data_IF_398430753051
#
_entry.id   IF_398430753051
#
_cell.length_a   1.000
_cell.length_b   1.000
_cell.length_c   1.000
_cell.angle_alpha   90.00
_cell.angle_beta   90.00
_cell.angle_gamma   90.00
#
_symmetry.space_group_name_H-M   'P 1'
#
loop_
_entity.id
_entity.type
_entity.pdbx_description
1 polymer ?
#
# COMPACT_ATOMS: atom_id res chain seq x y z
N UNK A 1 -1.36 15.99 2.17
CA UNK A 1 -2.41 16.64 1.70
C UNK A 1 -3.92 15.73 2.02
N UNK A 2 -3.95 14.33 1.71
CA UNK A 2 -5.10 13.89 2.50
C UNK A 2 -5.72 13.78 3.63
N UNK A 3 -4.41 14.06 4.63
CA UNK A 3 -4.76 14.59 5.97
C UNK A 3 -5.50 13.32 6.42
N UNK A 4 -5.12 11.78 6.88
CA UNK A 4 -5.49 11.30 7.40
C UNK A 4 -6.18 11.32 8.73
N UNK A 5 -7.14 10.86 8.96
CA UNK A 5 -7.23 10.82 10.59
C UNK A 5 -7.32 9.07 11.68
N UNK A 6 -7.03 7.90 10.80
CA UNK A 6 -6.83 6.77 10.92
C UNK A 6 -6.05 6.31 9.43
N UNK A 7 -4.69 5.55 9.88
CA UNK A 7 -3.97 4.77 8.97
C UNK A 7 -4.40 3.24 8.97
N UNK A 8 -5.08 2.79 8.05
CA UNK A 8 -4.81 1.21 8.20
C UNK A 8 -4.22 0.70 7.02
N UNK A 9 -3.45 -0.25 7.35
CA UNK A 9 -2.59 -1.38 6.67
C UNK A 9 -3.18 -2.33 6.58
N UNK A 10 -3.69 -3.03 5.23
CA UNK A 10 -3.39 -4.42 4.52
C UNK A 10 -2.31 -4.86 4.35
N UNK A 11 -2.15 -5.47 5.57
CA UNK A 11 -0.53 -6.02 5.72
C UNK A 11 0.02 -7.23 4.69
N UNK A 12 -0.13 -7.36 3.50
CA UNK A 12 0.75 -8.15 2.69
C UNK A 12 2.00 -8.58 3.03
N UNK A 13 2.43 -9.78 2.95
CA UNK A 13 3.82 -10.26 2.80
C UNK A 13 4.39 -10.99 2.16
N UNK A 14 3.57 -11.28 1.10
CA UNK A 14 3.67 -11.80 -0.04
C UNK A 14 4.47 -11.31 -1.71
N UNK A 15 5.16 -9.86 -0.82
CA UNK A 15 5.76 -9.37 -1.92
C UNK A 15 7.22 -9.31 -1.34
N UNK A 16 7.25 -10.01 -0.30
CA UNK A 16 8.48 -10.36 0.43
C UNK A 16 9.82 -11.03 -0.64
N UNK A 17 10.83 -10.94 -0.01
CA UNK A 17 12.14 -11.76 -0.55
C UNK A 17 11.67 -12.85 0.15
N UNK A 18 11.94 -13.93 -0.45
CA UNK A 18 11.80 -15.53 -0.10
C UNK A 18 10.42 -15.46 0.02
N UNK A 19 8.81 -14.65 -0.32
CA UNK A 19 7.60 -15.42 -0.48
C UNK A 19 7.65 -16.69 -1.68
N UNK A 20 6.68 -17.39 -1.22
CA UNK A 20 6.52 -18.73 -2.85
C UNK A 20 5.84 -18.37 -3.65
N UNK A 21 4.74 -17.26 -3.63
CA UNK A 21 4.26 -16.53 -4.79
C UNK A 21 4.48 -15.17 -5.33
N UNK A 22 4.59 -14.36 -4.60
CA UNK A 22 4.60 -13.09 -4.99
C UNK A 22 6.10 -12.71 -5.80
N UNK A 23 6.89 -13.19 -6.41
CA UNK A 23 8.09 -12.94 -7.08
C UNK A 23 8.37 -11.66 -6.77
N UNK A 24 9.10 -10.87 -5.37
CA UNK A 24 9.09 -9.91 -5.18
C UNK A 24 10.20 -10.00 -4.29
N UNK A 25 11.40 -8.83 -4.23
CA UNK A 25 12.29 -8.70 -3.37
C UNK A 25 12.29 -7.93 -2.62
N UNK A 26 10.96 -7.24 -1.66
CA UNK A 26 11.00 -6.76 -0.49
C UNK A 26 11.69 -6.86 0.51
N UNK A 27 12.69 -6.49 1.48
CA UNK A 27 13.56 -7.15 2.76
C UNK A 27 12.70 -6.33 4.06
N UNK A 28 12.84 -7.26 4.91
CA UNK A 28 11.95 -6.74 6.02
C UNK A 28 12.57 -5.22 6.48
N UNK A 29 13.73 -4.87 5.80
CA UNK A 29 14.10 -3.62 6.30
C UNK A 29 13.05 -2.67 5.25
N UNK A 30 12.81 -2.85 4.18
CA UNK A 30 11.81 -2.05 3.23
C UNK A 30 10.94 -1.80 4.16
N UNK A 31 10.05 -3.00 4.46
CA UNK A 31 8.94 -3.37 5.22
C UNK A 31 9.02 -1.76 6.50
N UNK A 32 9.95 -2.03 7.28
CA UNK A 32 10.18 -1.06 8.15
C UNK A 32 9.86 0.28 7.78
N UNK A 33 10.57 0.60 6.79
CA UNK A 33 10.69 1.45 6.18
C UNK A 33 9.32 2.34 5.48
N UNK A 34 8.59 1.75 4.90
CA UNK A 34 7.20 2.18 4.94
C UNK A 34 6.56 2.46 5.69
N UNK A 35 6.72 1.28 6.73
CA UNK A 35 5.39 1.54 7.85
C UNK A 35 6.08 3.00 9.07
N UNK A 36 6.89 3.33 8.81
CA UNK A 36 8.01 4.33 9.77
C UNK A 36 7.43 5.98 8.47
N UNK A 37 7.01 5.35 7.32
CA UNK A 37 6.75 6.95 6.84
C UNK A 37 5.19 7.05 7.28
N UNK A 38 4.20 5.84 7.15
CA UNK A 38 2.88 5.79 7.34
C UNK A 38 2.76 6.31 8.74
N UNK A 39 3.67 5.71 9.30
CA UNK A 39 3.17 6.45 11.27
C UNK A 39 3.37 7.61 11.62
N UNK A 40 3.85 8.15 10.77
CA UNK A 40 4.36 10.18 10.95
C UNK A 40 2.72 10.79 10.48
N UNK A 41 1.71 9.93 9.94
CA UNK A 41 0.14 10.52 9.60
C UNK A 41 -0.56 10.40 10.87
N UNK A 42 -1.73 11.11 10.79
CA UNK A 42 -2.79 10.88 11.80
C UNK A 42 -2.33 10.70 12.93
N UNK A 43 -1.48 11.53 13.42
CA UNK A 43 -0.96 11.35 14.43
C UNK A 43 -0.35 10.37 15.48
N UNK A 44 -0.02 9.49 14.62
CA UNK A 44 0.22 7.68 14.55
C UNK A 44 -0.18 6.87 15.01
N UNK A 45 -1.85 7.43 14.76
CA UNK A 45 -3.29 6.46 14.78
C UNK A 45 -2.39 5.27 13.54
N UNK A 46 -2.15 4.31 13.79
CA UNK A 46 -2.05 3.34 12.76
C UNK A 46 -2.24 2.11 12.70
N UNK A 47 -3.46 1.21 12.24
CA UNK A 47 -3.63 -0.28 12.22
C UNK A 47 -2.54 -1.12 10.79
N UNK A 48 -1.81 -2.24 11.69
CA UNK A 48 -1.62 -3.64 10.89
C UNK A 48 -2.28 -4.09 10.81
N UNK A 49 -3.46 -4.94 9.87
CA UNK A 49 -3.94 -5.76 9.29
C UNK A 49 -3.05 -6.68 8.53
N UNK A 50 -2.78 -8.05 9.06
CA UNK A 50 -1.96 -9.12 8.62
C UNK A 50 -2.73 -9.64 7.45
N UNK A 51 -2.02 -9.74 6.15
CA UNK A 51 -2.99 -10.57 5.12
C UNK A 51 -2.57 -11.48 4.40
N UNK A 52 -1.75 -11.81 3.17
CA UNK A 52 -1.38 -12.53 2.69
C UNK A 52 0.15 -12.13 3.09
N UNK A 53 1.00 -13.65 2.55
CA UNK A 53 2.02 -13.89 2.81
C UNK A 53 2.30 -15.46 2.89
N UNK A 54 2.96 -16.22 1.95
CA UNK A 54 2.86 -17.68 1.98
C UNK A 54 4.12 -18.22 2.14
N UNK A 55 5.28 -17.72 2.55
CA UNK A 55 6.43 -17.80 3.64
C UNK A 55 6.34 -17.51 4.56
N UNK A 56 5.51 -18.60 5.83
CA UNK A 56 5.45 -18.24 7.42
C UNK A 56 6.96 -17.34 8.06
N UNK A 57 8.20 -17.85 7.74
CA UNK A 57 9.28 -17.90 8.37
C UNK A 57 9.62 -16.30 8.06
N UNK A 58 9.33 -15.59 6.73
CA UNK A 58 10.00 -14.33 5.97
C UNK A 58 8.40 -13.45 6.80
N UNK A 59 7.00 -14.06 6.55
CA UNK A 59 5.86 -13.31 7.30
C UNK A 59 6.37 -12.62 8.73
N UNK A 60 6.53 -13.53 9.64
CA UNK A 60 7.08 -13.69 10.73
C UNK A 60 8.86 -12.21 11.27
N UNK A 61 9.62 -12.88 10.25
CA UNK A 61 10.40 -11.29 10.09
C UNK A 61 9.98 -10.09 9.57
N UNK A 62 9.17 -10.25 8.85
CA UNK A 62 8.54 -8.40 7.83
C UNK A 62 7.65 -7.92 9.09
N UNK A 63 6.95 -8.51 9.75
CA UNK A 63 5.76 -8.28 11.01
C UNK A 63 6.83 -8.18 12.15
N UNK A 64 7.72 -8.65 12.45
CA UNK A 64 8.61 -8.06 13.52
C UNK A 64 9.18 -6.89 13.32
N UNK A 65 10.04 -6.94 11.64
CA UNK A 65 10.49 -5.43 11.67
C UNK A 65 9.10 -4.44 11.41
N UNK A 66 7.77 -4.31 10.67
CA UNK A 66 6.96 -3.61 10.95
C UNK A 66 6.34 -3.33 12.52
N UNK A 67 6.53 -4.11 13.73
CA UNK A 67 6.03 -3.67 14.69
C UNK A 67 7.53 -3.08 15.66
N UNK A 68 8.90 -3.29 15.37
CA UNK A 68 9.95 -2.71 15.46
C UNK A 68 9.33 -0.98 15.17
N UNK A 69 8.73 -0.83 14.23
CA UNK A 69 8.75 1.05 14.12
C UNK A 69 7.13 1.33 15.13
N UNK A 70 6.78 0.45 15.08
CA UNK A 70 5.41 1.27 16.25
C UNK A 70 5.26 0.92 17.40
N UNK A 71 6.85 0.10 18.02
CA UNK A 71 7.48 0.28 19.41
C UNK A 71 8.91 1.47 19.43
N UNK A 72 8.67 1.91 18.48
CA UNK A 72 9.45 3.20 18.40
C UNK A 72 11.08 3.17 17.80
N UNK A 73 11.01 1.94 17.79
CA UNK A 73 12.74 1.24 16.82
C UNK A 73 13.17 2.28 15.73
N UNK A 74 14.68 2.36 15.72
CA UNK A 74 15.48 3.22 14.46
C UNK A 74 15.02 1.90 13.53
N UNK A 75 14.91 2.58 12.57
CA UNK A 75 14.63 2.24 10.76
C UNK A 75 16.29 1.54 10.60
N UNK A 76 16.04 0.49 9.94
CA UNK A 76 16.68 -0.33 9.96
C UNK A 76 17.66 0.29 8.29
N UNK A 77 18.68 0.25 7.57
CA UNK A 77 18.77 1.33 6.51
C UNK A 77 18.87 -0.29 5.80
N UNK A 78 18.14 0.84 4.65
CA UNK A 78 18.16 -0.02 3.08
C UNK A 78 18.93 0.57 2.20
N UNK A 79 19.78 -0.42 1.71
CA UNK A 79 20.75 -0.49 0.75
C UNK A 79 20.44 -0.43 -0.69
N UNK A 80 21.17 0.24 -1.57
CA UNK A 80 20.48 0.09 -2.91
C UNK A 80 18.95 0.62 -3.44
N UNK A 81 18.24 1.54 -3.54
CA UNK A 81 16.93 2.31 -3.31
C UNK A 81 16.97 2.86 -4.72
N UNK A 82 17.78 2.95 -6.15
CA UNK A 82 17.36 2.72 -7.20
C UNK A 82 15.95 2.29 -7.92
N UNK A 83 14.96 2.77 -8.58
CA UNK A 83 13.83 2.17 -8.48
C UNK A 83 14.88 2.09 -10.47
N UNK A 84 14.05 0.36 -10.67
CA UNK A 84 14.24 -0.10 -12.01
C UNK A 84 13.59 0.67 -13.20
N UNK A 85 13.51 0.73 -14.42
CA UNK A 85 13.12 1.26 -15.95
C UNK A 85 11.40 1.13 -15.30
N UNK A 86 10.81 -0.44 -15.47
CA UNK A 86 10.14 -0.61 -15.05
C UNK A 86 8.82 0.04 -14.41
N UNK A 87 9.61 0.13 -13.16
CA UNK A 87 8.99 0.92 -11.64
C UNK A 87 8.54 1.99 -12.38
N UNK A 88 9.78 2.81 -12.62
CA UNK A 88 9.55 4.47 -13.07
C UNK A 88 8.43 4.01 -14.03
N UNK A 89 8.20 3.91 -15.41
CA UNK A 89 7.78 3.88 -16.24
C UNK A 89 5.81 3.21 -15.44
N UNK A 90 5.62 2.39 -14.48
CA UNK A 90 4.69 2.21 -13.59
C UNK A 90 4.06 3.48 -13.09
N UNK A 91 4.97 4.09 -12.44
CA UNK A 91 4.70 5.27 -11.18
C UNK A 91 4.86 6.29 -12.37
N UNK A 92 4.51 6.62 -13.22
CA UNK A 92 4.41 7.53 -14.23
C UNK A 92 2.95 7.64 -14.62
N UNK A 93 2.81 6.37 -15.27
CA UNK A 93 1.29 5.82 -15.47
C UNK A 93 0.45 6.04 -14.13
N UNK A 94 1.11 5.48 -12.65
CA UNK A 94 0.27 5.83 -11.38
C UNK A 94 -0.23 7.67 -11.63
N UNK A 95 0.80 8.18 -10.91
CA UNK A 95 1.11 9.96 -11.58
C UNK A 95 0.20 10.48 -12.23
N UNK A 96 0.22 10.03 -13.55
CA UNK A 96 -0.45 10.69 -14.55
C UNK A 96 -2.10 10.31 -14.86
N UNK A 97 -2.65 9.07 -14.28
CA UNK A 97 -3.75 8.84 -14.17
C UNK A 97 -4.83 9.84 -12.56
N UNK A 98 -3.72 9.75 -11.93
CA UNK A 98 -4.23 10.50 -10.25
C UNK A 98 -4.13 11.65 -10.21
N UNK A 99 -3.41 12.00 -11.14
CA UNK A 99 -2.59 13.97 -11.07
C UNK A 99 -3.73 15.20 -11.49
N UNK A 100 -4.69 14.81 -11.73
CA UNK A 100 -6.22 15.71 -11.74
C UNK A 100 -6.72 15.98 -10.10
N UNK A 101 -6.50 15.05 -9.21
CA UNK A 101 -7.00 14.91 -8.18
C UNK A 101 -5.91 15.31 -6.99
N UNK A 102 -4.81 15.27 -7.13
CA UNK A 102 -3.92 15.45 -5.96
C UNK A 102 -3.24 16.56 -6.77
N UNK A 103 -3.32 17.80 -5.80
CA UNK A 103 -2.38 19.42 -5.56
C UNK A 103 -0.69 19.03 -5.62
N UNK A 104 -0.06 17.59 -4.88
CA UNK A 104 1.31 17.47 -4.93
C UNK A 104 1.75 16.88 -5.91
N UNK A 105 0.90 16.83 -7.01
CA UNK A 105 1.14 16.18 -8.40
C UNK A 105 1.37 17.42 -9.69
N UNK A 106 0.50 18.44 -9.59
CA UNK A 106 0.73 19.44 -10.33
C UNK A 106 1.70 20.76 -9.99
N UNK A 107 2.25 21.06 -11.01
CA UNK A 107 3.15 22.55 -11.12
C UNK A 107 2.30 23.27 -10.69
N UNK A 108 2.75 24.31 -9.88
CA UNK A 108 1.90 25.17 -9.07
C UNK A 108 0.46 26.21 -9.36
N UNK A 109 0.70 26.09 -11.04
CA UNK A 109 -0.08 26.98 -11.26
C UNK A 109 -1.27 26.94 -12.19
N UNK A 110 -1.50 26.02 -12.02
CA UNK A 110 -2.94 25.19 -12.98
C UNK A 110 -4.47 25.42 -12.28
N UNK A 111 -5.26 26.18 -12.66
CA UNK A 111 -6.32 26.18 -12.08
C UNK A 111 -7.09 24.86 -11.87
N UNK A 112 -7.54 24.33 -10.67
CA UNK A 112 -8.16 23.25 -10.77
C UNK A 112 -9.91 23.62 -11.52
N UNK A 113 -10.15 23.05 -12.55
CA UNK A 113 -11.64 23.12 -13.37
C UNK A 113 -11.75 21.72 -13.37
N UNK A 114 -12.07 20.93 -12.54
CA UNK A 114 -12.75 19.45 -12.63
C UNK A 114 -14.25 19.39 -12.82
N UNK A 115 -14.76 20.10 -13.74
CA UNK A 115 -16.23 19.51 -13.46
C UNK A 115 -16.45 18.41 -14.03
N UNK A 116 -17.29 17.24 -13.58
CA UNK A 116 -17.21 15.72 -14.17
C UNK A 116 -17.55 15.89 -15.45
N UNK A 117 -17.39 15.87 -16.58
CA UNK A 117 -18.13 15.76 -17.82
C UNK A 117 -19.10 14.54 -18.08
N UNK A 118 -19.08 13.51 -17.28
CA UNK A 118 -20.20 12.62 -17.23
C UNK A 118 -20.69 12.33 -16.11
N UNK A 119 -21.74 12.43 -15.33
CA UNK A 119 -22.42 11.66 -13.88
C UNK A 119 -21.84 10.03 -13.78
N UNK A 120 -21.28 10.49 -12.79
CA UNK A 120 -21.02 9.36 -11.65
C UNK A 120 -21.93 8.05 -12.38
N UNK A 121 -22.11 6.92 -13.27
CA UNK A 121 -22.78 6.02 -13.48
C UNK A 121 -22.22 5.03 -12.62
N UNK A 122 -23.83 4.90 -11.86
CA UNK A 122 -23.61 4.08 -10.70
C UNK A 122 -23.75 2.72 -11.65
N UNK A 123 -22.30 1.67 -10.75
CA UNK A 123 -22.04 0.45 -11.32
C UNK A 123 -22.66 -0.50 -9.87
N UNK A 124 -23.98 -1.16 -10.23
CA UNK A 124 -24.44 -1.79 -9.52
C UNK A 124 -23.58 -2.98 -8.92
N UNK A 125 -22.95 -2.62 -7.91
CA UNK A 125 -22.31 -3.54 -7.18
C UNK A 125 -23.29 -5.10 -7.43
N UNK A 126 -22.32 -5.83 -8.10
CA UNK A 126 -22.69 -7.25 -8.44
C UNK A 126 -23.09 -7.95 -6.96
N UNK A 127 -24.22 -8.04 -6.54
CA UNK A 127 -24.56 -9.41 -5.56
C UNK A 127 -23.99 -10.53 -5.73
N UNK A 128 -22.74 -10.72 -5.81
CA UNK A 128 -22.31 -12.46 -5.43
C UNK A 128 -22.81 -12.76 -4.35
N UNK A 129 -23.73 -13.45 -5.04
CA UNK A 129 -24.66 -14.68 -4.11
C UNK A 129 -23.31 -15.96 -4.07
N UNK A 130 -23.19 -15.56 -3.06
CA UNK A 130 -21.81 -17.17 -3.06
C UNK A 130 -22.63 -18.22 -2.55
N UNK A 131 -22.75 -18.98 -3.39
CA UNK A 131 -23.52 -20.33 -3.16
C UNK A 131 -22.66 -21.16 -2.04
N UNK A 132 -23.30 -20.56 -0.55
CA UNK A 132 -22.42 -21.50 0.20
C UNK A 132 -23.64 -22.84 0.81
N UNK A 133 -23.78 -23.81 -0.35
CA UNK A 133 -24.69 -24.76 -0.28
C UNK A 133 -23.51 -25.90 -0.75
N UNK A 134 -22.89 -26.00 -0.82
CA UNK A 134 -22.30 -27.35 -1.49
C UNK A 134 -20.85 -28.38 -0.72
N UNK A 135 -20.68 -27.46 0.37
CA UNK A 135 -19.63 -28.66 1.30
C UNK A 135 -20.14 -28.76 2.96
N UNK A 136 -21.39 -28.90 2.70
CA UNK A 136 -21.37 -29.93 4.27
C UNK A 136 -22.10 -31.25 3.08
N UNK A 137 -22.12 -32.16 3.16
CA UNK A 137 -22.16 -33.64 3.14
C UNK A 137 -21.45 -34.56 3.84
#
# INVERSE_FOLDING_TARGET
EFNPELVIISAGFDSAKGDLLGDCCVTPAGYQHMTSLLRNLAGGKLILQLEGGYNVDVVAECMAACMATLLGDPVMAVTDSRPSTSALASIERARTAVKPYWKCLTPEDTPIVVEPEKPIESFPMPIINCCHEDVIR
#
